data_IF_844432116121
#
_entry.id   IF_844432116121
#
_cell.length_a   1.000
_cell.length_b   1.000
_cell.length_c   1.000
_cell.angle_alpha   90.00
_cell.angle_beta   90.00
_cell.angle_gamma   90.00
#
_symmetry.space_group_name_H-M   'P 1'
#
loop_
_entity.id
_entity.type
_entity.pdbx_description
1 polymer ?
#
# COMPACT_ATOMS: atom_id res chain seq x y z
N UNK A 1 43.86 -20.16 -27.22
CA UNK A 1 44.89 -18.52 -26.31
C UNK A 1 45.45 -18.35 -27.19
N UNK A 2 45.67 -17.01 -27.31
CA UNK A 2 46.09 -16.41 -28.39
C UNK A 2 48.13 -15.82 -27.95
N UNK A 3 48.21 -17.08 -28.90
CA UNK A 3 49.74 -17.23 -28.59
C UNK A 3 51.08 -16.15 -28.84
N UNK A 4 50.20 -14.61 -29.68
CA UNK A 4 50.78 -13.60 -29.55
C UNK A 4 50.58 -12.67 -28.15
N UNK A 5 49.65 -12.89 -27.22
CA UNK A 5 49.35 -12.35 -26.54
C UNK A 5 50.78 -12.83 -25.21
N UNK A 6 51.22 -14.39 -25.01
CA UNK A 6 52.07 -14.40 -24.45
C UNK A 6 53.58 -13.82 -25.42
N UNK A 7 53.32 -14.04 -26.11
CA UNK A 7 54.96 -13.24 -26.65
C UNK A 7 55.04 -11.79 -26.36
N UNK A 8 53.89 -10.81 -25.79
CA UNK A 8 54.37 -9.76 -25.25
C UNK A 8 54.95 -9.49 -24.45
N UNK A 9 54.26 -10.53 -23.39
CA UNK A 9 55.31 -10.97 -21.72
C UNK A 9 56.56 -10.79 -21.50
N UNK A 10 57.13 -9.80 -20.94
CA UNK A 10 58.84 -10.21 -20.49
C UNK A 10 58.87 -11.45 -20.19
N UNK A 11 60.53 -12.09 -20.93
CA UNK A 11 60.73 -13.57 -20.65
C UNK A 11 60.28 -14.06 -19.51
N UNK A 12 60.93 -13.24 -18.14
CA UNK A 12 60.81 -13.65 -16.50
C UNK A 12 59.42 -14.07 -16.14
N UNK A 13 58.32 -13.12 -16.43
CA UNK A 13 57.03 -13.54 -16.31
C UNK A 13 56.07 -13.67 -17.09
N UNK A 14 56.71 -14.67 -18.31
CA UNK A 14 55.75 -15.59 -18.87
C UNK A 14 55.70 -16.90 -17.93
N UNK A 15 56.17 -17.43 -17.40
CA UNK A 15 56.17 -18.58 -16.18
C UNK A 15 54.89 -18.67 -15.11
N UNK A 16 55.07 -17.11 -14.75
CA UNK A 16 54.29 -17.06 -13.64
C UNK A 16 52.57 -16.30 -14.68
N UNK A 17 53.02 -15.68 -15.71
CA UNK A 17 51.50 -15.95 -16.70
C UNK A 17 50.83 -16.98 -16.79
N UNK A 18 51.72 -18.02 -17.43
CA UNK A 18 51.19 -19.01 -17.78
C UNK A 18 50.25 -19.90 -16.21
N UNK A 19 50.47 -19.99 -15.10
CA UNK A 19 50.45 -20.64 -14.03
C UNK A 19 48.95 -19.74 -13.34
N UNK A 20 49.25 -18.57 -13.82
CA UNK A 20 47.66 -17.70 -13.20
C UNK A 20 46.37 -17.22 -14.55
N UNK A 21 46.94 -17.71 -15.67
CA UNK A 21 46.33 -17.54 -17.16
C UNK A 21 45.05 -18.55 -17.25
N UNK A 22 43.85 -18.45 -17.12
CA UNK A 22 42.64 -19.23 -17.15
C UNK A 22 42.79 -20.32 -18.02
N UNK A 23 42.46 -21.80 -17.85
CA UNK A 23 42.86 -22.85 -18.95
C UNK A 23 41.71 -22.83 -19.96
N UNK A 24 40.65 -22.05 -20.02
CA UNK A 24 39.39 -21.77 -20.91
C UNK A 24 40.10 -20.30 -21.84
N UNK A 25 39.42 -20.08 -22.86
CA UNK A 25 39.59 -18.82 -23.49
C UNK A 25 38.49 -17.84 -22.67
N UNK A 26 39.09 -16.63 -22.20
CA UNK A 26 37.80 -15.51 -21.69
C UNK A 26 37.04 -15.32 -22.60
N UNK A 27 36.05 -15.50 -22.64
CA UNK A 27 34.91 -15.56 -23.33
C UNK A 27 34.83 -13.47 -23.61
N UNK A 28 35.06 -13.07 -24.50
CA UNK A 28 35.07 -11.57 -24.55
C UNK A 28 33.28 -11.47 -25.08
N UNK A 29 32.41 -10.54 -23.92
CA UNK A 29 31.17 -10.50 -24.69
C UNK A 29 30.73 -9.82 -25.98
N UNK A 30 30.15 -10.52 -26.97
CA UNK A 30 29.99 -9.03 -27.90
C UNK A 30 28.54 -7.65 -27.41
N UNK A 31 29.02 -7.03 -27.96
CA UNK A 31 28.38 -5.32 -27.90
C UNK A 31 26.59 -5.95 -27.51
N UNK A 32 26.20 -7.36 -27.91
CA UNK A 32 24.78 -7.87 -27.86
C UNK A 32 24.64 -8.15 -26.72
N UNK A 33 25.52 -9.29 -26.11
CA UNK A 33 25.66 -9.92 -24.82
C UNK A 33 25.56 -8.90 -24.19
N UNK A 34 26.40 -7.39 -24.08
CA UNK A 34 27.12 -6.80 -22.90
C UNK A 34 25.57 -6.07 -22.81
N UNK A 35 24.64 -5.28 -23.75
CA UNK A 35 23.37 -5.01 -23.78
C UNK A 35 22.55 -5.76 -22.81
N UNK A 36 22.74 -6.66 -23.04
CA UNK A 36 21.49 -7.60 -22.85
C UNK A 36 21.91 -7.68 -21.12
N UNK A 37 22.94 -7.58 -20.54
CA UNK A 37 23.90 -8.28 -19.62
C UNK A 37 23.19 -6.65 -18.30
N UNK A 38 23.35 -5.41 -19.28
CA UNK A 38 22.99 -4.25 -18.59
C UNK A 38 21.79 -4.48 -18.67
N UNK A 39 20.65 -4.82 -19.16
CA UNK A 39 19.38 -4.52 -19.17
C UNK A 39 18.74 -5.53 -17.98
N UNK A 40 19.41 -6.79 -17.85
CA UNK A 40 19.26 -7.54 -17.01
C UNK A 40 19.55 -7.28 -15.86
N UNK A 41 21.04 -6.54 -15.19
CA UNK A 41 21.09 -6.03 -14.44
C UNK A 41 20.35 -4.88 -13.91
N UNK A 42 20.18 -3.70 -14.74
CA UNK A 42 19.45 -2.86 -14.31
C UNK A 42 17.98 -3.49 -14.15
N UNK A 43 17.08 -4.64 -14.86
CA UNK A 43 16.12 -4.36 -14.26
C UNK A 43 16.08 -5.39 -12.82
N UNK A 44 17.10 -5.78 -12.65
CA UNK A 44 17.57 -7.09 -11.21
C UNK A 44 17.58 -5.67 -10.29
N UNK A 45 18.09 -4.88 -10.47
CA UNK A 45 19.07 -3.67 -9.64
C UNK A 45 17.09 -2.51 -9.19
N UNK A 46 16.70 -2.44 -10.18
CA UNK A 46 14.92 -1.94 -10.17
C UNK A 46 14.30 -2.38 -9.50
N UNK A 47 14.37 -4.11 -9.14
CA UNK A 47 13.39 -4.99 -8.58
C UNK A 47 13.83 -4.80 -7.02
N UNK A 48 15.21 -4.83 -6.93
CA UNK A 48 15.30 -4.77 -5.52
C UNK A 48 14.93 -3.55 -4.81
N UNK A 49 15.26 -2.25 -5.79
CA UNK A 49 14.88 -1.00 -5.24
C UNK A 49 13.71 -0.92 -5.15
N UNK A 50 12.82 -1.01 -5.89
CA UNK A 50 11.49 -1.50 -5.31
C UNK A 50 10.59 -2.06 -4.32
N UNK A 51 11.41 -3.36 -4.29
CA UNK A 51 11.34 -4.16 -3.00
C UNK A 51 11.65 -3.56 -1.92
N UNK A 52 12.52 -3.16 -1.88
CA UNK A 52 13.50 -1.84 -0.50
C UNK A 52 12.06 -0.85 -0.19
N UNK A 53 11.82 -0.03 -1.34
CA UNK A 53 10.82 1.06 -0.96
C UNK A 53 9.53 0.41 -0.80
N UNK A 54 8.95 -0.61 -0.81
CA UNK A 54 7.73 -1.18 -0.68
C UNK A 54 8.43 -1.61 1.33
N UNK A 55 9.42 -2.03 1.41
CA UNK A 55 9.38 -2.68 3.35
C UNK A 55 9.42 -1.24 3.63
N UNK A 56 9.84 -0.07 3.56
CA UNK A 56 10.09 1.25 4.29
C UNK A 56 8.29 1.89 4.30
N UNK A 57 7.73 1.78 2.96
CA UNK A 57 6.28 2.08 3.39
C UNK A 57 5.31 1.12 4.14
N UNK A 58 5.67 -0.07 4.37
CA UNK A 58 4.58 -0.78 5.04
C UNK A 58 5.71 -1.02 6.56
N UNK A 59 6.84 -0.43 6.83
CA UNK A 59 7.82 -0.09 7.74
C UNK A 59 6.92 1.43 8.76
N UNK A 60 6.68 2.54 7.76
CA UNK A 60 6.16 3.49 7.95
C UNK A 60 4.25 3.51 8.10
N UNK A 61 3.71 2.21 8.01
CA UNK A 61 2.45 2.09 8.40
C UNK A 61 1.93 2.36 10.21
N UNK A 62 0.65 3.34 9.59
CA UNK A 62 0.13 3.45 11.17
C UNK A 62 -0.52 2.41 11.60
N UNK A 63 -0.51 1.64 12.42
CA UNK A 63 -1.13 0.63 13.14
C UNK A 63 -2.10 0.78 13.89
N UNK A 64 -3.37 0.31 14.17
CA UNK A 64 -3.72 0.06 15.68
C UNK A 64 -3.30 -0.13 16.81
N UNK A 65 -3.20 0.61 18.18
CA UNK A 65 -2.32 0.40 19.13
C UNK A 65 -0.76 -0.14 18.60
N UNK A 66 -0.01 0.14 17.30
CA UNK A 66 1.32 -0.48 16.90
C UNK A 66 1.27 -1.80 16.58
N UNK A 67 0.08 -2.57 16.31
CA UNK A 67 -0.07 -4.22 16.17
C UNK A 67 0.22 -4.24 14.29
N UNK A 68 0.83 -4.45 13.80
CA UNK A 68 0.36 -4.92 12.65
C UNK A 68 -0.88 -6.45 12.59
N UNK A 69 -1.12 -6.15 11.72
CA UNK A 69 -2.53 -6.68 11.29
C UNK A 69 -2.19 -7.27 9.58
N UNK A 70 -2.19 -8.72 9.29
CA UNK A 70 -2.01 -9.50 8.41
C UNK A 70 -3.52 -9.82 7.91
N UNK A 71 -3.82 -9.74 6.59
CA UNK A 71 -5.15 -10.98 6.28
C UNK A 71 -4.68 -10.96 4.72
N UNK A 72 -5.21 -12.36 4.32
CA UNK A 72 -5.21 -12.85 3.00
C UNK A 72 -6.50 -12.92 2.49
N UNK A 73 -7.42 -13.04 1.39
CA UNK A 73 -8.54 -14.28 0.82
C UNK A 73 -8.64 -15.52 1.44
N UNK A 74 -7.35 -16.05 1.72
CA UNK A 74 -7.50 -17.54 2.42
C UNK A 74 -7.82 -17.08 3.80
N UNK A 75 -8.07 -16.48 4.49
CA UNK A 75 -8.66 -16.19 5.60
C UNK A 75 -9.86 -15.75 5.94
N UNK A 76 -10.57 -15.08 4.66
CA UNK A 76 -12.13 -14.88 4.42
C UNK A 76 -12.70 -15.91 4.59
N UNK A 77 -13.53 -16.11 5.70
CA UNK A 77 -14.49 -17.67 6.04
C UNK A 77 -15.45 -17.02 6.22
N UNK A 78 -16.61 -16.81 5.24
CA UNK A 78 -18.01 -16.50 4.88
C UNK A 78 -18.90 -17.62 6.24
N UNK A 79 -18.42 -18.70 6.38
CA UNK A 79 -18.87 -19.56 7.34
C UNK A 79 -19.08 -18.89 8.23
N UNK A 80 -18.49 -18.34 9.26
CA UNK A 80 -18.35 -17.28 9.86
C UNK A 80 -19.66 -16.34 10.33
N UNK A 81 -20.10 -15.83 9.09
CA UNK A 81 -21.12 -14.84 8.87
C UNK A 81 -23.11 -15.77 9.22
N UNK A 82 -23.86 -14.83 9.95
CA UNK A 82 -24.93 -15.93 9.74
C UNK A 82 -25.88 -15.53 8.17
N UNK A 83 -25.13 -14.62 7.39
CA UNK A 83 -25.50 -14.88 5.58
C UNK A 83 -24.53 -15.20 5.34
N UNK A 84 -24.12 -16.23 4.78
CA UNK A 84 -22.79 -16.84 4.59
C UNK A 84 -22.74 -16.36 2.88
N UNK A 85 -23.89 -16.54 1.90
CA UNK A 85 -24.09 -16.17 0.73
C UNK A 85 -23.40 -14.92 0.67
N UNK A 86 -24.25 -13.27 1.58
CA UNK A 86 -23.80 -12.07 1.29
C UNK A 86 -22.11 -12.10 1.89
N UNK A 87 -21.62 -12.81 2.63
CA UNK A 87 -19.83 -12.94 3.04
C UNK A 87 -19.52 -13.64 1.87
N UNK A 88 -20.33 -14.46 0.81
CA UNK A 88 -19.29 -14.83 0.03
C UNK A 88 -19.38 -14.12 -1.02
N UNK A 89 -20.28 -13.50 -1.57
CA UNK A 89 -20.81 -12.23 -2.27
C UNK A 89 -19.84 -10.83 -2.36
N UNK A 90 -19.26 -10.77 -1.12
CA UNK A 90 -18.51 -9.41 -0.29
C UNK A 90 -17.02 -10.20 -0.99
N UNK A 91 -16.60 -11.07 -0.23
CA UNK A 91 -15.18 -11.46 -0.62
C UNK A 91 -15.00 -12.11 -2.20
N UNK A 92 -15.59 -12.06 -3.00
CA UNK A 92 -15.69 -12.76 -4.35
C UNK A 92 -15.77 -11.01 -4.93
N UNK A 93 -16.77 -10.10 -4.52
CA UNK A 93 -16.43 -8.33 -5.15
C UNK A 93 -14.97 -8.08 -4.68
N UNK A 94 -14.41 -8.28 -3.49
CA UNK A 94 -13.12 -7.59 -2.69
C UNK A 94 -11.98 -8.51 -3.97
N UNK A 95 -11.89 -10.08 -4.14
CA UNK A 95 -11.31 -10.45 -5.09
C UNK A 95 -11.41 -10.19 -6.83
N UNK A 96 -12.33 -9.66 -7.02
CA UNK A 96 -12.88 -9.33 -8.29
C UNK A 96 -12.17 -7.85 -8.33
N UNK A 97 -12.07 -6.92 -7.41
CA UNK A 97 -11.50 -5.45 -7.31
C UNK A 97 -9.83 -5.78 -7.71
N UNK A 98 -9.46 -6.78 -7.08
CA UNK A 98 -8.21 -6.98 -7.10
C UNK A 98 -7.70 -7.26 -8.03
N UNK A 99 -8.38 -8.17 -9.10
CA UNK A 99 -7.76 -8.85 -10.40
C UNK A 99 -8.43 -7.58 -11.56
N UNK A 100 -9.12 -6.76 -11.08
CA UNK A 100 -9.41 -5.72 -12.15
C UNK A 100 -8.11 -4.93 -11.73
N UNK A 101 -7.97 -4.41 -10.96
CA UNK A 101 -6.64 -3.63 -10.10
C UNK A 101 -5.44 -4.27 -11.39
N UNK A 102 -5.12 -5.53 -11.04
CA UNK A 102 -4.35 -6.28 -11.90
C UNK A 102 -3.92 -6.14 -12.89
N UNK A 103 -5.28 -6.03 -13.94
CA UNK A 103 -5.42 -5.92 -15.07
C UNK A 103 -5.37 -4.42 -16.08
N UNK A 104 -6.36 -3.80 -15.52
CA UNK A 104 -6.93 -2.30 -15.66
C UNK A 104 -5.74 -1.15 -14.84
N UNK A 105 -5.12 -1.28 -13.84
CA UNK A 105 -4.31 -0.34 -13.16
C UNK A 105 -5.00 -0.01 -11.91
N UNK A 106 -4.67 1.21 -11.64
CA UNK A 106 -5.23 1.75 -9.99
C UNK A 106 -6.50 2.07 -9.97
N UNK A 107 -7.29 2.07 -9.10
CA UNK A 107 -8.83 3.13 -8.59
C UNK A 107 -9.24 2.86 -7.34
N UNK A 108 -9.87 3.92 -7.12
CA UNK A 108 -9.94 4.06 -5.65
C UNK A 108 -11.10 2.86 -5.33
N UNK A 109 -11.30 1.85 -4.08
CA UNK A 109 -11.86 1.26 -3.66
C UNK A 109 -12.65 1.58 -2.42
N UNK A 110 -13.62 1.59 -2.19
CA UNK A 110 -14.83 2.01 -0.83
C UNK A 110 -15.05 0.83 -0.37
N UNK A 111 -14.97 0.75 1.22
CA UNK A 111 -15.39 -0.31 1.74
C UNK A 111 -16.26 0.11 3.21
N UNK A 112 -17.74 -0.04 2.96
CA UNK A 112 -18.59 0.46 4.05
C UNK A 112 -19.49 -0.04 4.59
N UNK A 113 -19.57 0.37 6.15
CA UNK A 113 -20.48 -0.53 6.63
C UNK A 113 -20.23 -0.63 8.31
N UNK A 114 -21.20 -1.36 9.47
CA UNK A 114 -20.78 -1.18 10.47
C UNK A 114 -19.82 -2.03 11.10
N UNK A 115 -18.96 -1.49 12.33
CA UNK A 115 -17.86 -2.20 13.25
C UNK A 115 -17.82 -3.46 12.99
N UNK A 116 -16.92 -3.85 12.91
CA UNK A 116 -16.60 -5.66 12.68
C UNK A 116 -17.11 -6.29 11.85
N UNK A 117 -17.48 -5.45 10.65
CA UNK A 117 -17.93 -6.58 9.92
C UNK A 117 -17.00 -6.93 8.56
N UNK A 118 -15.84 -6.74 8.89
CA UNK A 118 -14.65 -7.30 8.28
C UNK A 118 -13.93 -6.66 6.87
N UNK A 119 -14.34 -5.51 7.37
CA UNK A 119 -13.95 -4.11 6.25
C UNK A 119 -12.64 -3.86 6.12
N UNK A 120 -11.60 -3.81 7.06
CA UNK A 120 -10.44 -3.92 7.10
C UNK A 120 -9.37 -5.19 6.85
N UNK A 121 -10.13 -6.43 6.82
CA UNK A 121 -9.67 -7.64 6.86
C UNK A 121 -9.20 -7.69 5.20
N UNK A 122 -10.53 -7.47 4.51
CA UNK A 122 -10.65 -7.32 2.76
C UNK A 122 -9.99 -6.08 2.44
N UNK A 123 -9.76 -5.62 3.31
CA UNK A 123 -8.78 -4.44 2.28
C UNK A 123 -7.16 -4.66 2.61
N UNK A 124 -7.11 -5.11 3.98
CA UNK A 124 -5.84 -5.79 3.73
C UNK A 124 -5.25 -6.94 2.49
N UNK A 125 -6.63 -7.89 2.52
CA UNK A 125 -6.52 -9.11 1.13
C UNK A 125 -6.43 -8.02 -0.03
N UNK A 126 -7.03 -6.85 -0.36
CA UNK A 126 -6.76 -6.88 -1.80
C UNK A 126 -5.45 -6.32 -1.74
N UNK A 127 -4.90 -5.69 -0.70
CA UNK A 127 -3.85 -4.97 -0.95
C UNK A 127 -2.59 -6.23 -1.10
N UNK A 128 -2.45 -7.22 -0.27
CA UNK A 128 -1.73 -8.37 -0.22
C UNK A 128 -1.78 -9.07 -1.64
N UNK A 129 -2.82 -9.15 -2.25
CA UNK A 129 -3.17 -9.87 -3.59
C UNK A 129 -2.41 -8.92 -4.63
N UNK A 130 -2.26 -7.34 -4.74
CA UNK A 130 -1.61 -6.46 -5.72
C UNK A 130 -0.28 -7.18 -5.37
N UNK A 131 -0.06 -6.79 -4.42
CA UNK A 131 1.48 -6.89 -3.52
C UNK A 131 1.85 -8.67 -4.75
N UNK A 132 1.01 -9.30 -4.61
CA UNK A 132 1.47 -10.85 -5.37
C UNK A 132 1.44 -10.72 -6.98
N UNK A 133 0.33 -9.97 -7.34
CA UNK A 133 0.20 -10.04 -8.61
C UNK A 133 0.78 -9.22 -9.14
N UNK A 134 1.38 -7.85 -8.64
CA UNK A 134 2.54 -6.73 -9.64
C UNK A 134 3.47 -6.27 -8.88
N UNK A 135 3.71 -6.84 -7.95
CA UNK A 135 4.63 -6.39 -6.74
C UNK A 135 4.43 -4.83 -6.42
N UNK A 136 3.18 -4.41 -6.15
CA UNK A 136 2.74 -3.12 -5.81
C UNK A 136 3.31 -2.70 -3.98
N UNK A 137 3.82 -1.90 -3.68
CA UNK A 137 3.73 -1.75 -2.40
C UNK A 137 2.55 -1.09 -1.52
N UNK A 138 2.53 -1.44 -0.73
CA UNK A 138 1.48 -0.87 0.11
C UNK A 138 1.79 -0.30 1.23
N UNK A 139 0.68 0.35 2.14
CA UNK A 139 1.21 1.21 3.15
C UNK A 139 -0.11 1.11 3.99
N UNK A 140 -0.44 0.51 5.24
CA UNK A 140 -1.85 0.98 6.11
C UNK A 140 -1.58 2.28 7.11
N UNK A 141 -2.48 3.05 6.98
CA UNK A 141 -2.96 3.98 8.52
C UNK A 141 -4.06 4.10 8.52
N UNK A 142 -4.37 3.61 9.86
CA UNK A 142 -5.35 3.98 11.04
C UNK A 142 -5.51 5.68 10.73
N UNK A 143 -6.57 6.28 10.01
CA UNK A 143 -6.73 7.29 10.57
C UNK A 143 -6.76 8.00 11.75
N UNK A 144 -6.92 7.27 13.11
CA UNK A 144 -7.78 7.75 14.52
C UNK A 144 -5.38 7.72 14.44
N UNK A 145 -4.78 6.76 14.30
CA UNK A 145 -3.31 6.98 14.56
C UNK A 145 -2.93 8.06 14.03
N UNK A 146 -3.05 8.40 12.86
CA UNK A 146 -3.13 10.03 11.97
C UNK A 146 -3.38 10.59 12.92
N UNK A 147 -4.74 11.11 13.46
CA UNK A 147 -5.07 12.36 13.78
C UNK A 147 -4.17 12.44 15.28
N UNK A 148 -3.93 11.46 16.06
CA UNK A 148 -3.26 11.12 17.29
C UNK A 148 -2.08 11.70 16.96
N UNK A 149 -1.11 11.43 15.70
CA UNK A 149 0.06 11.97 15.72
C UNK A 149 -0.04 13.33 15.09
N UNK A 150 -0.73 13.71 14.44
CA UNK A 150 -0.74 15.20 13.77
C UNK A 150 -1.13 16.35 15.43
N UNK A 151 -2.12 15.86 16.05
CA UNK A 151 -2.04 15.94 17.17
C UNK A 151 -1.06 16.44 18.24
N UNK A 152 -0.14 15.69 18.18
CA UNK A 152 1.02 15.61 19.13
C UNK A 152 2.15 16.26 18.35
N UNK A 153 1.69 16.84 17.22
CA UNK A 153 2.80 17.62 16.59
C UNK A 153 3.01 19.24 17.03
N UNK A 154 2.22 19.48 18.13
CA UNK A 154 2.15 21.00 18.92
C UNK A 154 2.96 20.64 20.29
N UNK A 155 3.23 19.27 20.90
CA UNK A 155 3.41 19.56 22.17
C UNK A 155 5.30 18.92 21.66
N UNK A 156 5.28 18.14 21.14
CA UNK A 156 6.87 17.69 20.30
C UNK A 156 7.61 18.06 19.12
N UNK A 157 8.51 18.27 18.82
CA UNK A 157 8.88 18.81 17.86
C UNK A 157 9.65 17.70 16.58
N UNK A 158 9.79 16.44 17.36
CA UNK A 158 10.17 15.37 16.58
C UNK A 158 9.49 14.91 16.09
N UNK A 159 8.23 14.99 16.17
CA UNK A 159 7.15 14.41 15.33
C UNK A 159 6.99 14.95 13.98
N UNK A 160 7.64 16.59 13.72
CA UNK A 160 7.08 16.86 12.31
C UNK A 160 7.63 16.21 11.37
N UNK A 161 9.26 15.79 11.62
CA UNK A 161 9.93 14.86 10.81
C UNK A 161 9.07 13.25 10.58
N UNK A 162 8.74 13.03 11.26
CA UNK A 162 8.10 11.71 11.51
C UNK A 162 6.67 11.82 10.37
N UNK A 163 5.94 13.30 10.32
CA UNK A 163 4.62 12.95 9.91
C UNK A 163 5.07 13.33 8.42
N UNK A 164 6.03 13.68 8.40
CA UNK A 164 6.68 14.47 6.80
C UNK A 164 7.41 13.30 6.17
N UNK A 165 7.75 12.00 6.50
CA UNK A 165 8.15 10.77 6.32
C UNK A 165 6.71 9.94 5.93
N UNK A 166 5.73 10.10 6.98
CA UNK A 166 4.57 9.07 6.86
C UNK A 166 3.77 10.09 5.25
N UNK A 167 3.72 10.96 5.19
CA UNK A 167 2.78 11.49 4.23
C UNK A 167 3.85 11.56 3.17
N UNK A 168 4.64 11.38 2.84
CA UNK A 168 5.60 11.24 1.80
C UNK A 168 5.52 9.53 1.65
N UNK A 169 5.64 8.73 2.57
CA UNK A 169 5.11 6.93 2.10
C UNK A 169 3.60 7.19 1.74
N UNK A 170 2.69 7.35 2.31
CA UNK A 170 1.65 7.52 1.73
C UNK A 170 1.11 8.32 0.54
N UNK A 171 2.01 8.89 0.03
CA UNK A 171 1.88 9.45 -1.41
C UNK A 171 2.62 8.64 -2.33
N UNK A 172 3.80 8.03 -1.92
CA UNK A 172 4.49 7.32 -2.98
C UNK A 172 4.03 5.53 -3.03
N UNK A 173 3.26 5.10 -1.85
CA UNK A 173 3.15 3.92 -2.03
C UNK A 173 1.92 3.67 -2.96
N UNK A 174 2.03 2.32 -3.62
CA UNK A 174 0.94 2.12 -5.36
C UNK A 174 -0.42 1.89 -3.96
N UNK A 175 -0.66 0.95 -3.09
CA UNK A 175 -1.59 0.94 -2.35
C UNK A 175 -1.74 1.57 -1.34
N UNK A 176 -2.68 2.50 -0.92
CA UNK A 176 -2.85 3.50 0.42
C UNK A 176 -3.88 2.74 0.53
N UNK A 177 -4.35 2.16 2.12
CA UNK A 177 -5.08 1.37 2.97
C UNK A 177 -5.77 2.93 4.16
N UNK A 178 -6.63 3.78 4.06
CA UNK A 178 -6.82 4.64 4.65
C UNK A 178 -8.20 3.94 5.61
N UNK A 179 -7.87 3.31 6.82
CA UNK A 179 -8.68 2.17 7.72
C UNK A 179 -9.44 3.20 9.05
N UNK A 180 -10.97 2.71 8.45
CA UNK A 180 -11.73 3.70 9.91
C UNK A 180 -11.58 5.50 9.46
N UNK A 181 -11.48 5.98 7.77
CA UNK A 181 -11.85 7.18 7.93
C UNK A 181 -13.01 7.67 7.89
N UNK A 182 -13.06 8.80 8.70
CA UNK A 182 -13.94 10.05 9.29
C UNK A 182 -14.18 9.51 10.62
N UNK A 183 -13.63 8.71 11.57
CA UNK A 183 -13.55 8.26 12.91
C UNK A 183 -13.28 9.84 13.98
N UNK A 184 -12.38 10.60 12.96
CA UNK A 184 -11.69 11.55 13.33
C UNK A 184 -12.95 13.20 13.52
N UNK A 185 -14.18 13.32 12.88
CA UNK A 185 -15.19 13.75 13.24
C UNK A 185 -15.97 13.37 14.58
N UNK A 186 -15.34 12.69 15.54
CA UNK A 186 -15.72 12.15 16.87
C UNK A 186 -16.40 10.90 17.08
N UNK A 187 -16.44 10.28 18.47
CA UNK A 187 -17.05 9.27 18.58
C UNK A 187 -18.33 9.65 18.53
N UNK A 188 -19.38 8.17 17.80
CA UNK A 188 -20.89 8.61 17.70
C UNK A 188 -21.54 8.95 19.04
N UNK A 189 -21.41 8.36 20.35
CA UNK A 189 -21.76 9.36 21.45
C UNK A 189 -22.37 10.62 21.25
N UNK A 190 -21.17 11.24 21.04
CA UNK A 190 -20.47 12.99 21.20
C UNK A 190 -21.00 13.46 19.97
N UNK A 191 -21.09 12.73 18.32
CA UNK A 191 -22.22 13.14 17.64
C UNK A 191 -23.26 13.09 17.91
N UNK A 192 -24.35 12.01 18.53
CA UNK A 192 -25.52 12.30 18.56
C UNK A 192 -25.65 13.79 20.03
N UNK A 193 -24.92 14.42 20.62
CA UNK A 193 -25.07 15.30 21.66
C UNK A 193 -24.75 16.68 20.59
N UNK A 194 -23.78 16.61 19.71
CA UNK A 194 -23.10 17.94 19.50
C UNK A 194 -23.08 18.02 18.19
N UNK A 195 -22.80 17.02 17.19
CA UNK A 195 -22.75 17.24 15.87
C UNK A 195 -21.58 16.38 15.58
N UNK A 196 -21.22 16.43 13.89
CA UNK A 196 -19.93 16.27 13.32
C UNK A 196 -19.14 17.01 13.91
N UNK A 197 -18.22 17.22 14.20
CA UNK A 197 -16.54 17.76 13.99
C UNK A 197 -15.87 18.08 12.99
N UNK A 198 -15.88 18.77 12.13
CA UNK A 198 -14.44 18.49 11.12
C UNK A 198 -13.40 18.38 11.92
N UNK A 199 -12.36 17.63 11.22
CA UNK A 199 -11.37 16.83 11.16
C UNK A 199 -10.54 18.21 11.68
N UNK A 200 -9.53 17.86 11.95
CA UNK A 200 -8.46 19.09 12.57
C UNK A 200 -7.86 20.03 11.28
N UNK A 201 -7.94 21.32 11.00
CA UNK A 201 -6.93 22.03 10.04
C UNK A 201 -5.68 21.20 9.48
N UNK A 202 -4.86 21.05 10.49
CA UNK A 202 -3.72 20.20 9.94
C UNK A 202 -3.59 18.70 9.09
N UNK A 203 -4.58 17.80 10.13
CA UNK A 203 -4.98 16.80 8.90
C UNK A 203 -5.71 16.78 7.83
N UNK A 204 -6.40 17.94 7.64
CA UNK A 204 -7.06 18.15 6.55
C UNK A 204 -6.21 18.67 5.68
N UNK A 205 -5.82 19.53 5.82
CA UNK A 205 -3.90 19.92 4.85
C UNK A 205 -3.46 18.56 4.60
N UNK A 206 -3.08 17.54 5.26
CA UNK A 206 -2.22 16.44 5.17
C UNK A 206 -3.02 15.73 4.20
N UNK A 207 -4.37 15.62 4.64
CA UNK A 207 -5.03 14.35 3.82
C UNK A 207 -5.67 15.34 2.07
N UNK A 208 -5.37 16.77 2.32
CA UNK A 208 -5.43 16.86 0.73
C UNK A 208 -4.37 16.81 0.01
N UNK A 209 -3.39 17.40 0.71
CA UNK A 209 -1.56 17.54 -0.05
C UNK A 209 -2.04 15.78 -0.70
N UNK A 210 -2.11 14.68 -0.18
CA UNK A 210 -1.79 13.44 -0.54
C UNK A 210 -2.97 12.39 -0.97
N UNK A 211 -3.84 13.03 -0.88
CA UNK A 211 -5.19 13.13 -2.00
C UNK A 211 -4.86 13.79 -3.91
N UNK A 212 -4.24 14.69 -3.45
CA UNK A 212 -3.83 15.31 -4.65
C UNK A 212 -2.44 14.95 -5.41
N UNK A 213 -1.76 13.96 -4.49
CA UNK A 213 -0.71 13.99 -5.08
C UNK A 213 -0.92 12.58 -5.59
N UNK A 214 -2.27 11.62 -5.09
CA UNK A 214 -2.68 10.13 -6.01
C UNK A 214 -3.70 10.16 -6.78
N UNK A 215 -4.19 11.71 -7.23
CA UNK A 215 -5.72 11.71 -7.56
C UNK A 215 -4.85 11.65 -9.29
N UNK A 216 -5.64 10.58 -10.15
CA UNK A 216 -5.81 10.09 -11.54
C UNK A 216 -4.09 9.97 -11.42
N UNK A 217 -3.21 9.05 -10.80
CA UNK A 217 -2.20 8.50 -11.18
C UNK A 217 -2.65 6.92 -11.34
N UNK A 218 -2.38 6.38 -12.87
CA UNK A 218 -2.67 4.79 -13.16
C UNK A 218 -2.04 3.51 -12.09
N UNK A 219 -1.15 4.20 -11.11
CA UNK A 219 -0.61 3.72 -10.28
C UNK A 219 -0.87 3.54 -9.07
N UNK A 220 -1.80 4.49 -8.71
CA UNK A 220 -2.10 4.75 -7.09
C UNK A 220 -3.06 4.35 -6.44
N UNK A 221 -3.54 3.32 -6.11
CA UNK A 221 -4.97 2.75 -5.74
C UNK A 221 -4.93 3.28 -4.07
N UNK A 222 -6.16 4.06 -4.06
CA UNK A 222 -6.52 4.47 -2.70
C UNK A 222 -7.43 3.58 -2.06
N UNK A 223 -7.66 2.69 -0.70
CA UNK A 223 -8.74 2.04 -0.31
C UNK A 223 -8.74 2.19 0.96
N UNK A 224 -10.76 3.19 0.61
CA UNK A 224 -11.02 3.06 1.90
C UNK A 224 -12.01 2.42 2.77
N UNK A 225 -11.53 2.55 4.12
CA UNK A 225 -12.80 1.70 5.11
C UNK A 225 -13.64 2.87 5.93
N UNK A 226 -14.77 2.75 5.87
CA UNK A 226 -15.70 3.48 6.80
C UNK A 226 -16.69 3.14 6.98
N UNK A 227 -17.52 3.71 8.64
CA UNK A 227 -18.65 3.48 8.86
C UNK A 227 -19.40 4.63 8.45
N UNK A 228 -18.96 5.76 7.84
CA UNK A 228 -19.86 6.72 7.30
C UNK A 228 -20.30 6.80 6.08
N UNK A 229 -21.01 7.55 6.11
CA UNK A 229 -21.96 7.82 4.44
C UNK A 229 -21.15 8.76 3.98
N UNK A 230 -21.45 9.41 2.78
CA UNK A 230 -20.87 10.48 1.95
C UNK A 230 -21.28 11.71 2.90
N UNK A 231 -22.69 12.15 3.17
CA UNK A 231 -22.81 13.37 3.47
C UNK A 231 -22.40 13.56 5.26
N UNK A 232 -22.32 12.54 5.87
CA UNK A 232 -21.19 12.46 6.94
C UNK A 232 -20.03 13.02 6.58
N UNK A 233 -19.26 12.03 5.54
CA UNK A 233 -17.51 12.05 5.23
C UNK A 233 -17.64 14.04 4.86
N UNK A 234 -18.17 14.45 4.54
CA UNK A 234 -18.29 16.01 3.82
C UNK A 234 -18.77 16.82 4.88
N UNK A 235 -18.69 16.48 5.83
CA UNK A 235 -19.28 17.47 7.14
C UNK A 235 -17.86 17.08 7.86
N UNK A 236 -17.30 16.18 7.85
CA UNK A 236 -15.79 16.22 8.53
C UNK A 236 -14.71 16.29 7.82
N UNK A 237 -14.38 16.26 6.43
CA UNK A 237 -13.60 16.91 5.16
C UNK A 237 -14.37 17.04 3.96
N UNK A 238 -13.09 18.54 4.11
CA UNK A 238 -13.58 19.32 2.59
C UNK A 238 -14.14 18.41 1.89
N UNK A 239 -15.00 18.74 1.12
CA UNK A 239 -15.33 17.80 -0.29
C UNK A 239 -14.13 17.34 -1.14
N UNK A 240 -13.91 18.25 -1.59
CA UNK A 240 -12.17 18.00 -2.99
C UNK A 240 -11.86 17.20 -1.78
N UNK A 241 -11.25 16.68 -0.74
CA UNK A 241 -10.60 15.43 0.01
C UNK A 241 -11.23 14.38 -0.46
N UNK A 242 -12.64 14.48 -0.18
CA UNK A 242 -13.92 13.17 0.08
C UNK A 242 -13.67 13.02 -1.13
N UNK A 243 -13.94 13.32 -2.55
CA UNK A 243 -14.15 13.67 -4.31
C UNK A 243 -12.46 12.50 -4.31
N UNK A 244 -11.66 12.74 -3.91
CA UNK A 244 -10.60 12.34 -4.84
C UNK A 244 -10.02 11.00 -4.00
N UNK A 245 -10.87 10.67 -2.84
CA UNK A 245 -10.41 9.33 -2.38
C UNK A 245 -11.21 8.55 -1.97
N UNK A 246 -12.77 9.04 -2.15
CA UNK A 246 -13.58 8.09 -1.97
C UNK A 246 -14.24 8.05 -3.57
N UNK A 247 -14.09 6.80 -3.88
CA UNK A 247 -15.11 6.60 -5.17
C UNK A 247 -16.83 6.17 -5.31
N UNK A 248 -17.22 6.98 -5.99
CA UNK A 248 -18.74 7.08 -6.34
C UNK A 248 -18.81 5.87 -7.46
N UNK A 249 -18.37 5.11 -7.88
CA UNK A 249 -18.26 4.11 -8.71
C UNK A 249 -18.86 3.19 -7.95
N UNK A 250 -19.88 2.38 -8.72
CA UNK A 250 -20.92 1.05 -7.90
C UNK A 250 -20.33 -0.06 -7.57
N UNK A 251 -19.57 -0.21 -8.69
CA UNK A 251 -18.55 -1.93 -9.00
C UNK A 251 -17.23 -1.45 -8.17
N UNK A 252 -16.87 -0.43 -7.80
CA UNK A 252 -15.46 -0.24 -6.71
C UNK A 252 -16.06 0.19 -5.06
N UNK A 253 -17.38 -0.25 -5.43
CA UNK A 253 -17.58 0.19 -3.70
C UNK A 253 -18.51 -1.27 -3.12
N UNK A 254 -17.78 -1.32 -1.81
CA UNK A 254 -18.24 -3.01 -1.73
C UNK A 254 -19.01 -2.16 0.19
N UNK A 255 -20.22 -2.68 0.24
CA UNK A 255 -21.20 -2.41 1.14
C UNK A 255 -21.48 -3.48 1.80
N UNK A 256 -21.28 -4.00 3.28
CA UNK A 256 -21.43 -4.78 4.24
C UNK A 256 -22.42 -4.17 4.83
N UNK A 257 -23.72 -4.22 4.58
CA UNK A 257 -24.76 -4.04 4.97
C UNK A 257 -25.76 -5.65 5.08
N UNK A 258 -26.13 -5.83 6.60
CA UNK A 258 -26.30 -7.41 6.77
C UNK A 258 -25.29 -8.44 7.33
N UNK A 259 -23.57 -8.08 7.58
CA UNK A 259 -22.83 -8.79 7.94
C UNK A 259 -23.13 -8.41 9.61
N UNK A 260 -22.99 -9.17 10.30
CA UNK A 260 -22.40 -9.41 11.55
C UNK A 260 -21.07 -8.80 12.07
N UNK A 261 -21.06 -8.37 13.57
CA UNK A 261 -20.07 -8.01 13.87
C UNK A 261 -18.90 -9.62 14.23
N UNK A 262 -18.26 -9.87 14.12
CA UNK A 262 -17.60 -11.36 14.09
C UNK A 262 -16.84 -11.00 15.31
N UNK A 263 -16.34 -9.72 15.88
CA UNK A 263 -15.64 -9.59 17.49
C UNK A 263 -16.57 -10.06 18.51
N UNK A 264 -18.21 -9.70 18.21
CA UNK A 264 -18.98 -10.05 19.07
C UNK A 264 -19.07 -11.27 19.28
N UNK A 265 -18.52 -12.53 18.27
CA UNK A 265 -19.29 -13.83 17.97
C UNK A 265 -17.84 -14.82 18.55
N UNK A 266 -16.72 -14.32 18.96
CA UNK A 266 -16.01 -14.68 19.26
C UNK A 266 -15.34 -14.47 20.61
N UNK A 267 -16.56 -14.03 21.41
CA UNK A 267 -16.31 -13.69 23.23
C UNK A 267 -17.31 -14.97 23.42
#
# INVERSE_FOLDING_TARGET
MNESLLESIPVGLRELAKQHLPDKPVHIPTPEERDQRERELSRRLTKQMEAQKAMVYLDKSLWPAGIPISFTFADWKPNKQPDQERARAIGIQAWTIAKEATKNGAFNVLLLGSPGTGKTSLALAIADQLKQDKSWSWMFVSTTELKSLVEAQFDSYDVKPQIAKIKRAMTEANVLILDDFGTEGGLVSRIMEKGYKGAHPKLQQLMYEVANARFGKPDKMTIVTTNNDNKELNRIYDPKIVSRLVTQKKAHRIAFNGMADVRAMEG
#
